data_IF_384830958187
#
_entry.id   IF_384830958187
#
_cell.length_a   1.000
_cell.length_b   1.000
_cell.length_c   1.000
_cell.angle_alpha   90.00
_cell.angle_beta   90.00
_cell.angle_gamma   90.00
#
_symmetry.space_group_name_H-M   'P 1'
#
loop_
_entity.id
_entity.type
_entity.pdbx_description
1 polymer ?
#
# COMPACT_ATOMS: atom_id res chain seq x y z
N UNK A 1 -27.43 38.99 16.97
CA UNK A 1 -27.61 37.86 17.14
C UNK A 1 -26.03 37.08 16.44
N UNK A 2 -25.02 36.77 17.80
CA UNK A 2 -23.91 36.23 17.60
C UNK A 2 -23.81 34.95 17.07
N UNK A 3 -23.71 34.77 15.91
CA UNK A 3 -23.19 33.66 14.88
C UNK A 3 -21.97 32.37 15.19
N UNK A 4 -22.47 31.19 15.64
CA UNK A 4 -21.72 30.35 15.85
C UNK A 4 -20.46 30.26 14.71
N UNK A 5 -19.19 30.01 15.30
CA UNK A 5 -17.86 29.98 14.51
C UNK A 5 -18.48 28.89 13.50
N UNK A 6 -17.20 29.39 12.29
CA UNK A 6 -17.49 29.18 10.55
C UNK A 6 -17.67 27.40 10.74
N UNK A 7 -16.68 26.84 11.48
CA UNK A 7 -16.84 25.47 11.35
C UNK A 7 -17.96 25.07 11.93
N UNK A 8 -18.50 25.65 12.88
CA UNK A 8 -20.26 24.94 13.46
C UNK A 8 -21.13 25.11 12.59
N UNK A 9 -21.33 26.27 11.98
CA UNK A 9 -22.36 26.33 10.96
C UNK A 9 -22.25 25.75 9.58
N UNK A 10 -20.83 25.50 9.35
CA UNK A 10 -20.63 23.65 8.07
C UNK A 10 -21.01 22.65 8.74
N UNK A 11 -20.73 22.49 9.89
CA UNK A 11 -21.93 21.23 10.65
C UNK A 11 -23.00 21.01 10.67
N UNK A 12 -23.98 22.12 11.08
CA UNK A 12 -24.85 22.54 10.64
C UNK A 12 -25.67 22.55 9.32
N UNK A 13 -24.79 23.10 8.09
CA UNK A 13 -25.10 23.01 6.86
C UNK A 13 -25.21 21.40 6.57
N UNK A 14 -24.40 20.65 6.51
CA UNK A 14 -24.31 19.51 6.24
C UNK A 14 -25.54 18.17 6.89
N UNK A 15 -26.15 18.57 8.08
CA UNK A 15 -26.74 18.17 8.36
C UNK A 15 -28.66 18.81 7.86
N UNK A 16 -28.84 19.68 7.63
CA UNK A 16 -29.66 20.58 6.88
C UNK A 16 -29.74 19.71 5.06
N UNK A 17 -28.47 19.80 4.42
CA UNK A 17 -28.79 19.24 3.75
C UNK A 17 -29.50 17.63 3.34
N UNK A 18 -28.50 16.86 4.26
CA UNK A 18 -29.46 16.04 5.16
C UNK A 18 -30.69 16.09 5.09
N UNK A 19 -31.32 16.50 5.86
CA UNK A 19 -32.72 16.80 6.14
C UNK A 19 -33.98 16.89 5.08
N UNK A 20 -33.14 17.98 3.99
CA UNK A 20 -33.94 17.89 3.09
C UNK A 20 -34.18 17.08 2.16
N UNK A 21 -32.66 15.86 1.82
CA UNK A 21 -32.75 14.45 0.98
C UNK A 21 -33.22 13.41 1.53
N UNK A 22 -33.73 13.45 3.15
CA UNK A 22 -34.41 12.15 3.92
C UNK A 22 -35.75 12.13 3.32
N UNK A 23 -35.69 11.00 2.46
CA UNK A 23 -36.83 10.36 2.15
C UNK A 23 -37.45 9.19 3.35
N UNK A 24 -36.99 8.83 4.37
CA UNK A 24 -37.71 8.48 5.12
C UNK A 24 -37.72 9.87 6.39
N UNK A 25 -38.99 9.63 7.47
CA UNK A 25 -39.62 10.56 7.65
C UNK A 25 -38.90 10.37 9.22
N UNK A 26 -38.53 9.43 9.84
CA UNK A 26 -37.68 8.97 10.99
C UNK A 26 -36.14 9.36 11.14
N UNK A 27 -35.06 9.28 9.60
CA UNK A 27 -34.43 10.10 9.74
C UNK A 27 -34.59 11.76 9.22
N UNK A 28 -35.33 12.06 8.66
CA UNK A 28 -35.57 13.34 9.16
C UNK A 28 -36.36 14.00 10.05
N UNK A 29 -36.86 14.08 11.15
CA UNK A 29 -37.27 14.17 12.37
C UNK A 29 -35.63 14.05 12.71
N UNK A 30 -34.81 12.89 12.71
CA UNK A 30 -33.50 12.67 13.66
C UNK A 30 -32.59 13.83 12.93
N UNK A 31 -32.62 14.10 12.03
CA UNK A 31 -31.31 15.18 11.33
C UNK A 31 -32.26 16.43 11.81
N UNK A 32 -33.46 16.98 11.75
CA UNK A 32 -33.98 18.35 12.24
C UNK A 32 -33.69 18.27 14.31
N UNK A 33 -33.75 17.76 14.82
CA UNK A 33 -33.46 17.40 16.31
C UNK A 33 -32.32 17.60 16.50
N UNK A 34 -31.17 17.00 15.30
CA UNK A 34 -29.72 17.31 15.44
C UNK A 34 -29.25 18.92 15.16
N UNK A 35 -29.98 18.95 13.92
CA UNK A 35 -29.92 20.60 13.77
C UNK A 35 -30.44 21.56 15.28
N UNK A 36 -31.81 21.41 15.53
CA UNK A 36 -31.98 22.06 16.87
C UNK A 36 -31.16 22.11 17.96
N UNK A 37 -30.52 20.80 18.63
CA UNK A 37 -28.92 21.20 19.36
C UNK A 37 -28.32 21.60 18.70
N UNK A 38 -28.03 21.53 18.34
CA UNK A 38 -26.61 22.29 17.62
C UNK A 38 -26.56 24.28 17.83
N UNK A 39 -27.93 24.65 17.59
CA UNK A 39 -28.52 25.92 17.36
C UNK A 39 -28.79 26.08 18.16
N UNK A 40 -29.29 25.56 19.49
CA UNK A 40 -29.62 25.53 21.18
C UNK A 40 -28.12 25.70 21.76
N UNK A 41 -26.93 25.10 21.72
CA UNK A 41 -25.75 25.36 22.23
C UNK A 41 -24.85 27.05 21.82
N UNK A 42 -25.84 27.52 20.88
CA UNK A 42 -25.49 29.11 20.48
C UNK A 42 -26.52 29.84 20.66
N UNK A 43 -27.46 29.47 21.87
CA UNK A 43 -28.31 30.23 21.81
C UNK A 43 -29.54 31.20 20.58
N UNK A 44 -29.15 29.61 19.56
CA UNK A 44 -29.72 29.97 18.59
C UNK A 44 -31.21 28.65 18.09
N UNK A 45 -32.21 29.54 17.79
CA UNK A 45 -33.88 28.45 17.41
C UNK A 45 -33.60 28.37 15.70
N UNK A 46 -34.56 27.46 15.19
CA UNK A 46 -34.65 27.23 14.15
C UNK A 46 -34.69 28.58 13.27
N UNK A 47 -35.43 29.51 13.70
CA UNK A 47 -35.71 30.47 12.88
C UNK A 47 -34.09 31.15 12.46
N UNK A 48 -33.51 30.99 13.12
CA UNK A 48 -32.48 31.69 12.87
C UNK A 48 -31.11 30.77 12.02
N UNK A 49 -31.80 29.43 11.71
CA UNK A 49 -30.90 28.66 10.85
C UNK A 49 -30.45 28.87 9.52
N UNK A 50 -31.47 30.26 8.57
CA UNK A 50 -31.25 30.75 7.50
C UNK A 50 -29.76 31.63 7.89
N UNK A 51 -29.48 32.15 8.58
CA UNK A 51 -28.27 33.55 8.95
C UNK A 51 -27.26 32.20 9.10
N UNK A 52 -27.34 31.10 9.59
CA UNK A 52 -26.51 29.75 9.76
C UNK A 52 -25.72 29.83 8.50
N UNK A 53 -26.56 29.08 7.70
CA UNK A 53 -26.81 28.71 6.50
C UNK A 53 -25.79 29.71 5.32
N UNK A 54 -26.18 30.86 5.40
CA UNK A 54 -25.43 31.74 4.54
C UNK A 54 -24.36 32.00 5.04
N UNK A 55 -24.26 32.03 6.19
CA UNK A 55 -22.67 32.21 6.95
C UNK A 55 -21.57 31.42 6.42
N UNK A 56 -22.03 29.90 6.42
CA UNK A 56 -21.86 28.53 5.90
C UNK A 56 -20.77 29.22 4.77
N UNK A 57 -22.22 29.36 3.79
CA UNK A 57 -22.05 29.74 2.18
C UNK A 57 -21.13 30.76 2.09
N UNK A 58 -20.90 32.29 2.71
CA UNK A 58 -19.98 33.44 2.84
C UNK A 58 -18.76 32.60 2.90
N UNK A 59 -18.34 31.81 3.85
CA UNK A 59 -17.31 31.77 4.06
C UNK A 59 -16.47 31.44 3.12
N UNK A 60 -15.74 32.15 2.05
CA UNK A 60 -14.83 31.81 1.25
C UNK A 60 -13.54 30.53 2.06
N UNK A 61 -13.87 29.39 2.38
CA UNK A 61 -13.29 28.49 2.99
C UNK A 61 -13.06 27.81 1.72
N UNK A 62 -11.28 27.63 0.96
CA UNK A 62 -10.99 26.62 -0.17
C UNK A 62 -12.11 25.66 -0.08
N UNK A 63 -12.33 24.51 -1.28
CA UNK A 63 -13.62 23.43 -1.11
C UNK A 63 -12.87 22.40 -0.58
N UNK A 64 -11.93 22.94 -0.20
CA UNK A 64 -10.95 21.73 0.46
C UNK A 64 -11.30 20.89 1.85
N UNK A 65 -12.33 21.67 2.74
CA UNK A 65 -12.44 21.00 4.04
C UNK A 65 -13.22 20.28 3.93
N UNK A 66 -14.39 19.86 2.79
CA UNK A 66 -15.20 18.77 2.72
C UNK A 66 -14.87 17.99 1.68
N UNK A 67 -13.66 17.91 1.38
CA UNK A 67 -13.36 17.02 0.40
C UNK A 67 -13.39 15.32 0.76
N UNK A 68 -13.91 14.88 0.14
CA UNK A 68 -14.20 13.35 0.58
C UNK A 68 -13.14 12.50 1.44
N UNK A 69 -11.76 13.15 0.84
CA UNK A 69 -10.31 12.37 1.71
C UNK A 69 -10.30 12.77 3.45
N UNK A 70 -11.06 14.06 3.32
CA UNK A 70 -10.91 15.09 5.12
C UNK A 70 -11.92 13.84 5.62
N UNK A 71 -12.91 13.52 5.23
CA UNK A 71 -14.02 12.61 5.91
C UNK A 71 -12.75 11.57 6.07
N UNK A 72 -12.89 10.62 5.17
CA UNK A 72 -12.36 8.97 5.15
C UNK A 72 -11.20 9.37 6.02
N UNK A 73 -10.14 10.34 5.93
CA UNK A 73 -8.96 10.49 7.16
C UNK A 73 -9.20 11.19 8.63
N UNK A 74 -10.37 11.58 8.43
CA UNK A 74 -11.20 11.80 9.99
C UNK A 74 -11.63 10.78 10.26
N UNK A 75 -12.33 9.73 9.89
CA UNK A 75 -12.72 8.75 10.09
C UNK A 75 -11.89 7.67 10.81
N UNK A 76 -10.62 7.63 9.85
CA UNK A 76 -9.60 6.62 10.18
C UNK A 76 -8.67 6.88 11.66
N UNK A 77 -8.54 8.45 11.66
CA UNK A 77 -7.52 8.98 12.47
C UNK A 77 -8.49 8.86 14.33
N UNK A 78 -9.43 8.96 14.22
CA UNK A 78 -10.68 8.55 15.53
C UNK A 78 -10.62 7.15 15.60
N UNK A 79 -10.02 6.17 15.14
CA UNK A 79 -10.51 4.78 15.46
C UNK A 79 -9.13 3.76 15.38
N UNK A 80 -7.92 4.15 14.58
CA UNK A 80 -6.81 3.97 13.99
C UNK A 80 -5.62 4.96 13.81
N UNK A 81 -4.65 4.34 14.94
CA UNK A 81 -3.02 4.74 14.66
C UNK A 81 -2.28 4.62 13.36
N UNK A 82 -1.89 5.09 12.81
CA UNK A 82 -1.75 4.92 11.44
C UNK A 82 -0.70 6.52 11.06
N UNK A 83 0.52 6.65 9.89
CA UNK A 83 0.92 7.70 9.59
C UNK A 83 0.10 8.32 8.71
N UNK A 84 0.12 9.75 8.82
CA UNK A 84 -1.19 10.39 7.74
C UNK A 84 -0.88 10.22 6.61
N UNK A 85 0.75 9.90 6.16
CA UNK A 85 0.82 8.90 4.61
C UNK A 85 -0.08 7.76 4.34
N UNK A 86 -0.04 7.10 5.54
CA UNK A 86 -0.97 5.68 4.87
C UNK A 86 -2.29 5.82 5.23
N UNK A 87 -2.80 6.69 5.96
CA UNK A 87 -4.21 7.46 6.05
C UNK A 87 -4.43 7.46 4.92
N UNK A 88 -3.67 8.37 4.20
CA UNK A 88 -4.08 9.29 2.68
C UNK A 88 -3.89 7.97 1.71
N UNK A 89 -3.13 7.33 1.88
CA UNK A 89 -2.79 6.08 0.73
C UNK A 89 -4.24 5.19 1.13
N UNK A 90 -4.38 4.62 2.19
CA UNK A 90 -5.28 3.87 2.31
C UNK A 90 -7.32 4.48 1.99
N UNK A 91 -7.30 5.72 2.26
CA UNK A 91 -8.39 6.94 1.75
C UNK A 91 -8.33 6.75 0.03
N UNK A 92 -7.43 6.88 -0.58
CA UNK A 92 -7.07 6.79 -1.72
C UNK A 92 -7.33 5.40 -2.61
N UNK A 93 -6.85 4.43 -1.74
CA UNK A 93 -7.19 3.07 -2.56
C UNK A 93 -8.85 2.66 -1.84
N UNK A 94 -9.57 3.12 -0.80
CA UNK A 94 -10.93 2.91 -0.93
C UNK A 94 -11.41 3.69 -1.85
N UNK A 95 -11.34 5.12 -2.34
CA UNK A 95 -11.91 5.68 -3.82
C UNK A 95 -11.45 4.79 -4.37
N UNK A 96 -10.28 4.63 -4.89
CA UNK A 96 -10.15 3.47 -6.16
C UNK A 96 -11.41 2.17 -6.54
N UNK A 97 -11.81 1.95 -5.41
CA UNK A 97 -12.40 0.82 -5.61
C UNK A 97 -13.96 0.92 -6.19
N UNK A 98 -14.40 2.40 -6.21
CA UNK A 98 -15.47 2.79 -6.83
C UNK A 98 -15.31 2.92 -8.40
N UNK A 99 -13.68 2.91 -9.06
CA UNK A 99 -13.16 3.52 -10.18
C UNK A 99 -12.46 2.88 -10.65
N UNK A 100 -11.99 1.55 -10.41
CA UNK A 100 -11.05 0.49 -10.40
C UNK A 100 -11.08 0.14 -11.79
N UNK A 101 -12.19 0.13 -12.32
CA UNK A 101 -12.83 -0.26 -14.01
C UNK A 101 -11.77 0.61 -14.71
N UNK A 102 -11.24 1.36 -14.36
CA UNK A 102 -10.75 2.78 -15.66
C UNK A 102 -9.37 2.45 -15.36
N UNK A 103 -8.67 1.59 -14.99
CA UNK A 103 -7.35 1.21 -14.94
C UNK A 103 -7.21 -0.53 -15.34
N UNK A 104 -5.76 -0.82 -16.41
CA UNK A 104 -6.07 -1.91 -16.33
C UNK A 104 -4.94 -2.80 -15.21
N UNK A 105 -4.67 -1.97 -14.61
CA UNK A 105 -4.21 -2.35 -13.31
C UNK A 105 -4.26 -2.14 -12.03
N UNK A 106 -4.90 -2.93 -10.88
CA UNK A 106 -5.92 -2.42 -9.47
C UNK A 106 -4.89 -2.86 -8.58
N UNK A 107 -4.10 -1.97 -7.76
CA UNK A 107 -3.18 -2.37 -6.46
C UNK A 107 -3.82 -3.25 -5.30
N UNK A 108 -3.30 -4.06 -4.94
CA UNK A 108 -3.65 -4.44 -3.40
C UNK A 108 -3.83 -4.01 -2.59
N UNK A 109 -4.22 -3.88 -1.19
CA UNK A 109 -4.44 -3.27 0.46
C UNK A 109 -3.96 -4.19 0.72
N UNK A 110 -2.71 -3.97 1.38
CA UNK A 110 -2.13 -4.79 2.44
C UNK A 110 -1.64 -4.15 3.86
N UNK A 111 -2.39 -5.08 4.98
CA UNK A 111 -2.70 -4.23 6.23
C UNK A 111 -1.65 -5.00 6.95
N UNK A 112 -0.76 -5.15 7.46
CA UNK A 112 0.72 -5.49 7.64
C UNK A 112 1.43 -4.99 9.62
N UNK A 113 1.07 -5.92 9.76
CA UNK A 113 1.99 -5.61 11.52
C UNK A 113 3.22 -6.77 11.92
N UNK A 114 4.00 -6.34 12.62
CA UNK A 114 5.05 -7.32 13.19
C UNK A 114 4.38 -8.38 14.24
N UNK A 115 3.09 -7.94 14.51
CA UNK A 115 2.37 -9.18 16.00
C UNK A 115 1.37 -8.84 15.69
N UNK A 116 0.42 -9.74 16.45
CA UNK A 116 -1.18 -9.83 17.23
C UNK A 116 -1.26 -8.15 17.99
N UNK A 117 -2.83 -7.76 17.84
CA UNK A 117 -3.16 -6.37 18.43
C UNK A 117 -2.56 -5.28 18.16
N UNK A 118 -2.50 -4.99 17.03
CA UNK A 118 -1.95 -4.13 15.98
C UNK A 118 -2.96 -2.99 15.33
N UNK A 119 -4.85 -3.35 15.54
CA UNK A 119 -6.13 -3.11 15.23
C UNK A 119 -5.80 -3.19 13.62
N UNK A 120 -5.16 -4.17 12.89
CA UNK A 120 -5.83 -5.06 11.65
C UNK A 120 -7.64 -5.23 11.50
N UNK A 121 -7.63 -5.69 12.55
CA UNK A 121 -9.05 -6.34 12.56
C UNK A 121 -10.38 -4.78 12.11
N UNK A 122 -9.85 -4.15 13.22
CA UNK A 122 -10.70 -2.75 13.02
C UNK A 122 -10.68 -1.94 12.04
N UNK A 123 -9.24 -2.18 11.29
CA UNK A 123 -8.98 -1.37 10.07
C UNK A 123 -9.77 -1.58 9.23
N UNK A 124 -9.54 -2.94 9.07
CA UNK A 124 -10.32 -3.77 7.76
C UNK A 124 -11.61 -3.70 8.24
N UNK A 125 -12.57 -3.74 9.08
CA UNK A 125 -13.85 -3.57 9.41
C UNK A 125 -14.59 -1.56 8.98
N UNK A 126 -13.50 -1.15 8.89
CA UNK A 126 -13.72 0.61 8.68
C UNK A 126 -13.04 0.31 7.18
N UNK A 127 -12.07 -0.63 6.28
CA UNK A 127 -12.13 -0.48 4.87
C UNK A 127 -13.36 -1.01 4.40
N UNK A 128 -14.15 -2.15 5.34
CA UNK A 128 -15.77 -2.71 4.61
C UNK A 128 -16.69 -1.53 4.46
N UNK A 129 -16.38 -0.46 5.65
CA UNK A 129 -18.07 0.29 5.91
C UNK A 129 -17.87 1.58 4.73
N UNK A 130 -16.23 1.43 4.03
CA UNK A 130 -15.68 2.39 2.55
C UNK A 130 -15.88 2.31 1.03
N UNK A 131 -15.36 1.34 0.99
CA UNK A 131 -15.54 0.57 -0.32
C UNK A 131 -16.51 0.03 -0.90
N UNK A 132 -16.43 0.38 -2.06
CA UNK A 132 -17.11 -0.05 -3.23
C UNK A 132 -17.64 -2.05 -3.14
N UNK A 133 -18.91 -2.11 -2.91
CA UNK A 133 -19.31 -3.30 -3.27
C UNK A 133 -18.53 -4.39 -1.97
N UNK A 134 -18.63 -4.20 -0.94
CA UNK A 134 -17.83 -5.31 0.01
C UNK A 134 -17.97 -6.59 0.17
N UNK A 135 -17.15 -7.20 0.09
CA UNK A 135 -17.42 -8.65 0.37
C UNK A 135 -17.07 -9.16 1.95
N UNK A 136 -17.82 -9.76 2.72
CA UNK A 136 -18.06 -9.80 4.36
C UNK A 136 -16.29 -10.23 4.65
N UNK A 137 -15.72 -10.05 5.63
CA UNK A 137 -14.13 -9.93 6.14
C UNK A 137 -14.61 -11.21 6.17
N UNK A 138 -13.23 -12.17 5.36
CA UNK A 138 -13.12 -13.88 5.67
C UNK A 138 -12.19 -13.75 5.95
N UNK A 139 -11.92 -14.68 7.17
CA UNK A 139 -10.92 -15.27 8.04
C UNK A 139 -9.98 -16.34 7.47
N UNK A 140 -11.06 -17.32 6.81
CA UNK A 140 -10.92 -18.10 6.20
C UNK A 140 -11.43 -18.32 5.11
N UNK A 141 -11.22 -18.82 3.66
CA UNK A 141 -10.70 -18.62 2.50
C UNK A 141 -10.79 -19.57 1.71
N UNK A 142 -10.97 -20.95 0.78
CA UNK A 142 -10.79 -21.21 -0.26
C UNK A 142 -10.39 -20.37 -1.37
N UNK A 143 -8.94 -20.58 -1.81
CA UNK A 143 -9.24 -20.22 -3.37
C UNK A 143 -9.94 -20.71 -4.36
N UNK A 144 -10.67 -21.58 -4.43
CA UNK A 144 -11.60 -21.77 -5.13
C UNK A 144 -12.70 -20.61 -5.08
N UNK A 145 -13.43 -20.06 -3.39
CA UNK A 145 -13.89 -19.27 -3.40
C UNK A 145 -13.69 -18.23 -4.10
N UNK A 146 -12.23 -17.63 -3.86
CA UNK A 146 -11.78 -16.38 -3.67
C UNK A 146 -12.40 -16.48 -5.82
N UNK A 147 -11.85 -17.08 -6.47
CA UNK A 147 -12.09 -16.46 -7.57
C UNK A 147 -13.24 -16.66 -8.50
N UNK A 148 -13.78 -17.82 -7.72
CA UNK A 148 -15.62 -17.75 -8.04
C UNK A 148 -16.17 -16.07 -7.70
N UNK A 149 -15.70 -15.69 -6.52
CA UNK A 149 -16.19 -14.38 -5.69
C UNK A 149 -15.48 -13.40 -7.15
N UNK A 150 -14.08 -13.20 -7.58
CA UNK A 150 -13.85 -12.21 -8.34
C UNK A 150 -14.43 -12.40 -9.55
N UNK A 151 -14.65 -13.54 -10.10
CA UNK A 151 -15.32 -13.71 -11.59
C UNK A 151 -16.95 -13.62 -11.42
N UNK A 152 -17.03 -13.22 -10.75
CA UNK A 152 -18.83 -12.81 -10.93
C UNK A 152 -19.09 -11.28 -11.78
N UNK A 153 -20.26 -11.19 -12.35
CA UNK A 153 -20.55 -10.62 -13.30
C UNK A 153 -19.91 -8.50 -12.62
N UNK A 154 -20.19 -8.61 -11.05
CA UNK A 154 -19.90 -7.36 -10.20
C UNK A 154 -18.77 -7.67 -9.18
N UNK A 155 -17.74 -8.04 -9.56
CA UNK A 155 -16.82 -8.25 -8.58
C UNK A 155 -17.14 -7.77 -7.22
N UNK A 156 -16.57 -8.10 -6.07
CA UNK A 156 -16.94 -7.30 -4.72
C UNK A 156 -15.57 -6.79 -4.39
N UNK A 157 -14.89 -5.81 -3.63
CA UNK A 157 -13.80 -5.66 -3.10
C UNK A 157 -13.96 -6.67 -2.23
N UNK A 158 -12.97 -7.64 -2.32
CA UNK A 158 -12.88 -8.63 -1.96
C UNK A 158 -12.09 -8.78 -0.50
N UNK A 159 -12.43 -8.75 0.84
CA UNK A 159 -11.84 -8.53 1.99
C UNK A 159 -11.13 -9.84 2.89
N UNK A 160 -9.95 -9.93 2.98
CA UNK A 160 -9.09 -10.94 3.49
C UNK A 160 -8.04 -10.46 4.83
N UNK A 161 -9.18 -11.45 6.12
CA UNK A 161 -8.39 -11.21 7.24
C UNK A 161 -7.39 -12.33 7.65
N UNK A 162 -6.62 -12.46 8.68
CA UNK A 162 -5.62 -13.39 9.15
C UNK A 162 -5.11 -14.24 7.96
N UNK A 163 -4.41 -13.18 6.56
CA UNK A 163 -3.46 -13.84 5.94
C UNK A 163 -2.51 -14.87 5.81
N UNK A 164 -2.05 -14.58 7.45
CA UNK A 164 -0.90 -15.67 7.84
C UNK A 164 -1.47 -16.98 8.11
N UNK A 165 -2.62 -17.06 8.35
CA UNK A 165 -3.53 -18.57 8.76
C UNK A 165 -3.88 -18.78 7.06
N UNK A 166 -4.49 -18.63 6.33
CA UNK A 166 -5.13 -18.44 5.15
C UNK A 166 -3.85 -19.35 4.16
N UNK A 167 -2.71 -19.83 4.77
CA UNK A 167 -2.22 -20.29 3.54
C UNK A 167 -1.67 -19.46 2.58
N UNK A 168 -1.72 -18.22 2.62
CA UNK A 168 -1.88 -17.51 1.24
C UNK A 168 -0.05 -17.22 0.80
N UNK A 169 0.88 -17.66 1.74
CA UNK A 169 2.23 -17.81 1.02
C UNK A 169 2.27 -19.53 0.57
N UNK A 170 1.26 -20.10 1.22
CA UNK A 170 1.81 -21.88 0.72
C UNK A 170 1.00 -22.55 -0.46
N UNK A 171 -0.52 -21.77 -0.64
CA UNK A 171 -1.46 -22.36 -1.68
C UNK A 171 -0.78 -21.31 -2.74
N UNK A 172 -0.36 -22.05 -4.17
CA UNK A 172 -0.21 -21.63 -5.17
C UNK A 172 -1.07 -20.74 -5.92
N UNK A 173 -2.57 -21.89 -5.86
CA UNK A 173 -3.88 -21.27 -6.48
C UNK A 173 -4.30 -19.76 -6.16
N UNK A 174 -4.76 -19.78 -4.91
CA UNK A 174 -4.49 -18.39 -4.01
C UNK A 174 -3.56 -17.20 -4.21
N UNK A 175 -2.25 -17.46 -4.03
CA UNK A 175 -0.92 -16.64 -4.97
C UNK A 175 -1.71 -16.38 -6.22
N UNK A 176 -1.74 -16.88 -7.21
CA UNK A 176 -2.02 -17.15 -8.35
C UNK A 176 -3.12 -15.43 -8.69
N UNK A 177 -4.06 -16.08 -7.86
CA UNK A 177 -5.53 -15.02 -8.13
C UNK A 177 -4.78 -13.60 -7.26
N UNK A 178 -4.11 -13.71 -6.04
CA UNK A 178 -3.99 -12.18 -5.21
C UNK A 178 -2.89 -11.41 -6.33
N UNK A 179 -2.13 -12.43 -7.27
CA UNK A 179 -0.85 -11.73 -8.24
C UNK A 179 -1.67 -11.30 -9.41
N UNK A 180 -2.55 -12.08 -9.51
CA UNK A 180 -3.64 -11.59 -11.05
C UNK A 180 -4.25 -10.09 -11.00
N UNK A 181 -3.39 -9.11 -10.90
CA UNK A 181 -3.83 -7.84 -10.69
C UNK A 181 -4.48 -7.06 -12.10
N UNK A 182 -4.28 -7.26 -13.12
CA UNK A 182 -4.28 -7.27 -14.73
C UNK A 182 -5.37 -7.24 -15.27
N UNK A 183 -6.15 -6.37 -15.37
CA UNK A 183 -7.24 -6.67 -16.65
C UNK A 183 -6.92 -7.32 -17.56
N UNK A 184 -7.90 -8.38 -17.99
CA UNK A 184 -7.98 -9.49 -19.13
C UNK A 184 -6.50 -10.44 -18.66
N UNK A 185 -6.87 -10.98 -17.12
CA UNK A 185 -5.39 -11.81 -16.94
C UNK A 185 -6.44 -12.95 -16.18
N UNK A 186 -7.13 -14.18 -16.99
CA UNK A 186 -7.70 -14.92 -16.14
C UNK A 186 -6.82 -16.53 -16.28
N UNK A 187 -7.40 -16.78 -14.94
CA UNK A 187 -7.06 -18.24 -14.17
C UNK A 187 -7.76 -18.85 -14.78
N UNK A 188 -7.37 -20.00 -16.01
CA UNK A 188 -7.19 -21.57 -16.40
C UNK A 188 -7.24 -22.65 -15.04
N UNK A 189 -8.79 -23.30 -15.25
CA UNK A 189 -8.83 -24.51 -13.83
C UNK A 189 -9.40 -25.39 -15.01
N UNK A 190 -8.73 -27.13 -14.50
CA UNK A 190 -9.42 -27.99 -14.77
C UNK A 190 -10.77 -28.76 -14.10
N UNK A 191 -11.99 -28.40 -14.83
CA UNK A 191 -13.43 -28.46 -14.57
C UNK A 191 -13.97 -29.98 -14.66
N UNK A 192 -12.98 -30.48 -14.75
CA UNK A 192 -13.21 -32.30 -14.21
C UNK A 192 -13.67 -32.90 -15.71
N UNK A 193 -14.87 -33.54 -15.87
CA UNK A 193 -15.19 -33.97 -16.76
C UNK A 193 -16.05 -32.80 -18.50
N UNK A 194 -16.03 -31.86 -17.52
CA UNK A 194 -16.25 -30.22 -18.50
C UNK A 194 -14.66 -29.48 -18.81
N UNK A 195 -14.00 -29.77 -19.25
CA UNK A 195 -12.60 -29.36 -19.59
C UNK A 195 -11.96 -28.50 -18.62
N UNK A 196 -11.87 -27.39 -19.16
CA UNK A 196 -11.26 -26.07 -18.63
C UNK A 196 -12.10 -25.36 -18.45
N UNK A 197 -12.38 -24.51 -17.47
CA UNK A 197 -12.73 -22.96 -16.76
C UNK A 197 -12.23 -22.04 -16.56
N UNK A 198 -12.38 -20.86 -17.69
CA UNK A 198 -11.28 -19.72 -17.50
C UNK A 198 -12.21 -18.77 -16.05
N UNK A 199 -11.26 -18.40 -14.96
CA UNK A 199 -11.77 -17.10 -14.21
C UNK A 199 -11.25 -16.08 -14.14
N UNK A 200 -12.05 -14.89 -14.58
CA UNK A 200 -11.50 -13.46 -14.83
C UNK A 200 -11.21 -12.87 -13.17
N UNK A 201 -10.14 -12.49 -12.44
CA UNK A 201 -9.46 -12.40 -11.42
C UNK A 201 -8.92 -10.87 -11.17
N UNK A 202 -9.86 -9.98 -12.26
CA UNK A 202 -9.76 -8.25 -11.92
C UNK A 202 -10.72 -8.03 -11.07
N UNK A 203 -10.11 -7.70 -9.80
CA UNK A 203 -11.00 -6.95 -8.89
C UNK A 203 -10.15 -6.32 -7.44
N UNK A 204 -10.64 -5.28 -6.93
CA UNK A 204 -9.86 -4.83 -5.95
C UNK A 204 -10.02 -5.96 -4.69
N UNK A 205 -8.78 -6.32 -3.87
CA UNK A 205 -8.22 -6.80 -2.81
C UNK A 205 -7.90 -6.05 -1.53
N UNK A 206 -8.77 -6.36 -0.37
CA UNK A 206 -7.64 -5.77 0.41
C UNK A 206 -6.97 -7.02 1.34
N UNK A 207 -5.85 -7.29 2.08
CA UNK A 207 -5.56 -8.31 2.67
C UNK A 207 -4.92 -7.96 4.08
N UNK A 208 -5.38 -8.48 5.23
CA UNK A 208 -4.65 -7.98 6.77
C UNK A 208 -3.93 -9.54 6.82
N UNK A 209 -2.51 -9.39 7.68
CA UNK A 209 -2.01 -10.39 8.09
C UNK A 209 -0.54 -9.99 8.93
N UNK A 210 -0.33 -11.13 10.03
CA UNK A 210 1.02 -10.88 10.65
C UNK A 210 2.72 -10.94 9.66
N UNK A 211 3.30 -10.40 9.65
CA UNK A 211 4.43 -10.83 9.28
C UNK A 211 4.94 -9.60 7.71
N UNK A 212 5.80 -10.35 7.00
CA UNK A 212 5.49 -10.11 5.69
C UNK A 212 5.06 -10.56 4.41
N UNK A 213 4.43 -10.14 3.41
CA UNK A 213 4.17 -10.99 2.00
C UNK A 213 5.26 -11.18 1.57
N UNK A 214 5.33 -12.30 0.60
CA UNK A 214 5.93 -12.45 -0.80
C UNK A 214 6.18 -11.48 -1.99
N UNK A 215 7.45 -11.42 -1.97
CA UNK A 215 7.77 -9.98 -2.73
C UNK A 215 6.94 -9.61 -4.13
N UNK A 216 6.45 -10.81 -5.16
CA UNK A 216 5.63 -10.39 -5.79
C UNK A 216 4.34 -9.77 -5.14
N UNK A 217 3.82 -10.11 -3.80
CA UNK A 217 2.27 -8.99 -3.76
C UNK A 217 2.87 -8.12 -2.79
N UNK A 218 4.06 -7.91 -2.42
CA UNK A 218 4.14 -6.94 -1.67
C UNK A 218 4.89 -5.84 -2.70
N UNK A 219 5.35 -6.11 -4.27
CA UNK A 219 5.17 -5.39 -5.31
C UNK A 219 4.03 -4.70 -6.07
N UNK A 220 2.80 -5.22 -5.36
CA UNK A 220 1.66 -5.38 -6.08
C UNK A 220 0.79 -4.81 -5.32
N UNK A 221 0.85 -3.98 -4.40
CA UNK A 221 0.06 -3.55 -3.17
C UNK A 221 1.20 -2.36 -2.24
N UNK A 222 -0.32 -1.57 -1.96
CA UNK A 222 0.26 -0.55 -1.31
C UNK A 222 0.01 -0.82 -0.10
N UNK A 223 0.62 -0.43 1.08
CA UNK A 223 1.34 -1.20 2.48
C UNK A 223 0.98 -0.38 3.65
N UNK A 224 0.33 -0.32 4.35
CA UNK A 224 -0.43 -0.37 5.57
C UNK A 224 0.76 -0.91 6.53
N UNK A 225 1.63 -0.20 6.96
CA UNK A 225 2.91 -0.85 8.15
C UNK A 225 1.64 -0.56 9.71
N UNK A 226 1.11 -1.60 10.54
CA UNK A 226 0.52 -1.41 11.56
C UNK A 226 1.28 -1.47 12.17
N UNK A 227 0.90 -0.53 13.68
CA UNK A 227 1.55 -1.05 14.90
C UNK A 227 1.18 -0.62 15.81
N UNK A 228 1.37 -1.24 16.93
CA UNK A 228 0.77 -1.03 18.66
C UNK A 228 0.73 0.83 18.88
N UNK A 229 -0.45 1.20 19.00
CA UNK A 229 -0.71 2.54 19.41
C UNK A 229 0.39 3.04 20.41
N UNK A 230 1.24 4.26 21.07
CA UNK A 230 1.47 4.75 21.66
C UNK A 230 0.79 4.73 22.85
N UNK A 231 1.16 4.65 24.33
CA UNK A 231 0.64 4.79 25.53
C UNK A 231 -0.35 5.64 25.73
N UNK A 232 0.15 7.60 24.81
CA UNK A 232 -0.55 8.55 24.74
C UNK A 232 -0.88 8.62 24.10
N UNK A 233 -1.87 8.09 23.62
CA UNK A 233 -2.38 8.05 22.12
C UNK A 233 -3.78 7.70 22.15
N UNK A 234 -5.01 8.81 22.34
CA UNK A 234 -6.55 8.19 22.74
C UNK A 234 -7.04 7.62 21.68
N UNK A 235 -7.51 6.95 21.41
CA UNK A 235 -8.34 6.55 20.16
C UNK A 235 -9.94 6.26 20.63
N UNK A 236 -10.79 6.60 20.12
CA UNK A 236 -12.22 6.03 20.58
C UNK A 236 -12.08 4.57 19.78
N UNK A 237 -13.29 3.55 20.60
CA UNK A 237 -13.19 2.27 20.24
C UNK A 237 -14.40 2.85 19.27
N UNK A 238 -14.25 1.41 18.44
CA UNK A 238 -15.21 1.55 17.02
C UNK A 238 -16.41 1.01 17.71
N UNK A 239 -17.24 1.38 17.10
CA UNK A 239 -19.18 1.00 17.77
C UNK A 239 -19.67 0.98 16.28
N UNK A 240 -20.09 0.21 15.32
CA UNK A 240 -20.38 -0.08 14.11
C UNK A 240 -22.10 -0.04 14.74
N UNK A 241 -22.36 -0.13 15.44
CA UNK A 241 -23.72 0.04 15.54
C UNK A 241 -24.27 1.25 16.28
N UNK A 242 -23.52 2.19 16.25
CA UNK A 242 -23.42 3.64 16.98
C UNK A 242 -24.23 4.17 15.80
N UNK A 243 -25.60 4.71 16.59
CA UNK A 243 -26.24 5.72 15.51
C UNK A 243 -25.34 7.22 14.80
N UNK A 244 -24.35 7.50 15.47
CA UNK A 244 -23.53 8.40 15.11
C UNK A 244 -22.87 8.19 14.17
N UNK A 245 -21.72 6.61 14.08
CA UNK A 245 -21.09 6.14 13.37
C UNK A 245 -22.29 6.13 12.07
N UNK A 246 -23.05 5.39 12.54
CA UNK A 246 -23.50 5.22 11.12
C UNK A 246 -23.94 6.55 10.13
N UNK A 247 -24.37 7.28 10.99
CA UNK A 247 -24.50 8.76 9.92
C UNK A 247 -23.81 9.13 9.78
N UNK A 248 -22.30 9.08 10.08
CA UNK A 248 -21.32 9.34 9.30
C UNK A 248 -20.73 8.64 7.93
N UNK A 249 -21.24 7.66 7.96
CA UNK A 249 -20.80 6.77 7.13
C UNK A 249 -21.46 7.46 6.29
N UNK A 250 -22.96 7.31 6.00
CA UNK A 250 -23.85 7.62 5.13
C UNK A 250 -23.53 8.74 4.66
N UNK A 251 -23.09 9.99 5.18
CA UNK A 251 -22.68 11.30 5.15
C UNK A 251 -21.06 11.35 3.91
N UNK A 252 -20.00 10.21 4.15
CA UNK A 252 -18.98 9.73 3.79
C UNK A 252 -19.36 9.00 2.16
N UNK A 253 -20.40 8.01 2.36
CA UNK A 253 -20.94 7.53 0.88
C UNK A 253 -21.55 8.36 -0.04
N UNK A 254 -22.80 9.04 0.54
CA UNK A 254 -23.01 10.97 -0.13
C UNK A 254 -21.74 11.42 -0.88
N UNK A 255 -20.71 11.64 0.03
CA UNK A 255 -19.40 12.68 -0.67
C UNK A 255 -18.87 11.27 -1.40
N UNK A 256 -18.48 10.37 -1.45
CA UNK A 256 -17.79 9.56 -2.74
C UNK A 256 -18.83 9.68 -3.84
N UNK A 257 -20.22 8.97 -4.05
CA UNK A 257 -20.89 9.09 -4.90
C UNK A 257 -21.16 10.51 -5.79
N UNK A 258 -21.04 11.08 -5.25
CA UNK A 258 -21.06 12.61 -5.64
C UNK A 258 -19.34 12.72 -6.70
N UNK A 259 -18.50 12.79 -5.76
CA UNK A 259 -17.08 12.61 -6.13
C UNK A 259 -17.08 11.71 -7.77
N UNK A 260 -17.40 10.51 -7.15
CA UNK A 260 -17.64 9.35 -8.32
C UNK A 260 -18.49 10.00 -10.25
N UNK A 261 -19.33 10.70 -9.75
CA UNK A 261 -20.40 11.01 -10.61
C UNK A 261 -19.75 13.19 -11.46
N UNK A 262 -18.84 13.68 -10.49
CA UNK A 262 -18.15 14.35 -11.44
C UNK A 262 -17.12 14.22 -11.43
N UNK A 263 -16.25 13.73 -10.86
CA UNK A 263 -14.66 13.68 -11.06
C UNK A 263 -13.96 13.49 -12.40
N UNK A 264 -12.83 13.80 -12.69
CA UNK A 264 -12.35 13.40 -14.41
C UNK A 264 -11.06 13.12 -14.49
N UNK A 265 -10.73 11.66 -13.88
CA UNK A 265 -9.55 11.12 -13.79
C UNK A 265 -8.66 11.28 -15.02
N UNK A 266 -7.67 11.43 -14.58
CA UNK A 266 -6.67 11.86 -15.59
C UNK A 266 -5.75 10.55 -15.73
N UNK A 267 -5.34 9.56 -16.90
CA UNK A 267 -5.35 8.17 -16.95
C UNK A 267 -3.78 8.13 -16.74
N UNK A 268 -2.55 9.55 -16.65
CA UNK A 268 -1.50 9.22 -16.36
C UNK A 268 -0.87 10.33 -16.17
N UNK A 269 -1.17 10.56 -14.58
CA UNK A 269 -0.59 11.17 -13.85
C UNK A 269 0.62 11.42 -13.72
N UNK A 270 1.17 12.62 -13.01
CA UNK A 270 2.57 12.83 -12.90
C UNK A 270 2.93 11.75 -11.55
N UNK A 271 4.60 10.64 -11.53
CA UNK A 271 3.91 9.66 -10.66
C UNK A 271 5.96 9.86 -10.55
N UNK A 272 5.93 10.08 -9.06
CA UNK A 272 7.77 9.96 -8.67
C UNK A 272 7.78 8.43 -8.39
N UNK A 273 7.41 7.73 -8.27
CA UNK A 273 7.81 6.81 -8.04
C UNK A 273 7.63 5.84 -9.39
N UNK A 274 8.63 4.61 -9.08
CA UNK A 274 8.86 3.94 -10.77
C UNK A 274 8.97 2.53 -10.70
N UNK A 275 8.65 1.88 -11.80
CA UNK A 275 8.87 0.33 -11.78
C UNK A 275 7.01 -0.36 -11.52
N UNK A 276 7.15 -1.15 -10.64
CA UNK A 276 5.90 -1.73 -10.34
C UNK A 276 4.78 -1.12 -9.59
N UNK A 277 5.82 -0.53 -8.36
CA UNK A 277 5.01 0.55 -7.81
C UNK A 277 4.36 1.78 -8.46
N UNK A 278 5.04 2.20 -9.23
CA UNK A 278 4.47 3.73 -10.02
C UNK A 278 3.01 3.01 -10.57
N UNK A 279 2.42 1.75 -11.09
CA UNK A 279 1.14 1.18 -11.80
C UNK A 279 0.37 1.37 -10.25
N UNK A 280 0.54 0.68 -9.41
CA UNK A 280 0.25 0.84 -8.24
C UNK A 280 -0.18 2.00 -7.73
N UNK A 281 0.55 3.02 -7.33
CA UNK A 281 0.33 4.28 -7.60
C UNK A 281 -0.83 5.27 -8.24
N UNK A 282 -0.03 4.94 -9.65
CA UNK A 282 -1.03 5.62 -10.65
C UNK A 282 -2.27 5.91 -10.32
N UNK A 283 -3.06 5.03 -10.39
CA UNK A 283 -4.91 5.09 -10.06
C UNK A 283 -5.03 6.56 -8.44
N UNK A 284 -4.04 6.03 -7.92
CA UNK A 284 -4.05 6.87 -6.56
C UNK A 284 -3.60 8.07 -6.64
N UNK A 285 -2.89 8.16 -7.41
CA UNK A 285 -2.44 9.94 -8.24
C UNK A 285 -3.74 10.73 -8.54
N UNK A 286 -3.63 10.10 -9.71
CA UNK A 286 -5.11 10.42 -10.34
C UNK A 286 -6.08 10.95 -9.65
N UNK A 287 -6.51 10.27 -8.44
CA UNK A 287 -7.62 10.84 -7.80
C UNK A 287 -7.36 11.39 -6.90
N UNK A 288 -6.07 11.55 -6.55
CA UNK A 288 -5.55 12.77 -5.14
C UNK A 288 -5.83 13.81 -6.57
N UNK A 289 -4.99 14.48 -7.22
CA UNK A 289 -5.18 15.24 -8.36
C UNK A 289 -6.73 15.70 -8.52
N UNK A 290 -7.56 14.91 -8.83
CA UNK A 290 -8.81 15.60 -8.86
C UNK A 290 -9.71 15.58 -7.80
N UNK A 291 -8.97 15.92 -6.58
CA UNK A 291 -9.52 16.12 -5.05
C UNK A 291 -8.35 17.47 -4.64
N UNK A 292 -6.97 17.84 -5.10
CA UNK A 292 -6.44 18.83 -5.19
C UNK A 292 -5.57 18.41 -4.08
N UNK A 293 -4.99 17.24 -4.15
CA UNK A 293 -4.09 16.50 -2.86
C UNK A 293 -3.29 15.34 -3.79
N UNK A 294 -2.58 16.14 -5.20
CA UNK A 294 -1.46 15.53 -5.59
C UNK A 294 -0.08 15.65 -5.08
N UNK A 295 0.31 16.72 -4.47
CA UNK A 295 1.61 16.62 -4.13
C UNK A 295 1.85 15.65 -2.81
N UNK A 296 0.54 16.21 -1.34
CA UNK A 296 0.74 15.27 -1.00
C UNK A 296 0.84 13.27 -1.26
N UNK A 297 0.18 13.13 -2.01
CA UNK A 297 0.09 11.86 -2.28
C UNK A 297 1.35 11.25 -2.94
N UNK A 298 1.73 12.70 -3.42
CA UNK A 298 3.16 12.02 -4.19
C UNK A 298 4.27 12.16 -3.35
N UNK A 299 4.31 12.66 -1.94
CA UNK A 299 5.04 12.83 -1.01
C UNK A 299 5.03 11.66 0.15
N UNK A 300 3.54 11.33 0.69
CA UNK A 300 3.14 9.24 0.57
C UNK A 300 4.37 8.76 -0.07
N UNK A 301 3.69 8.69 -1.73
CA UNK A 301 3.99 7.58 -2.67
C UNK A 301 5.47 7.56 -2.18
N UNK A 302 6.43 8.24 -2.50
CA UNK A 302 7.84 8.46 -2.09
C UNK A 302 8.29 8.14 -0.49
N UNK A 303 7.78 8.58 0.16
CA UNK A 303 7.95 7.82 1.84
C UNK A 303 7.38 6.64 1.48
N UNK A 304 6.37 6.26 1.30
CA UNK A 304 5.79 4.72 1.82
C UNK A 304 6.64 3.96 0.60
N UNK A 305 7.25 4.09 -0.41
CA UNK A 305 8.00 2.69 -1.38
C UNK A 305 9.63 3.24 -0.68
N UNK A 306 9.81 3.61 -0.11
CA UNK A 306 11.67 4.12 0.63
C UNK A 306 11.51 2.87 1.28
N UNK A 307 13.00 1.94 0.66
CA UNK A 307 13.11 1.01 1.08
C UNK A 307 12.38 -0.13 0.89
N UNK A 308 11.49 -0.36 0.40
CA UNK A 308 10.77 -1.78 -0.17
C UNK A 308 11.59 -2.56 -1.76
N UNK A 309 11.33 -3.54 -1.45
CA UNK A 309 12.52 -4.60 -2.47
C UNK A 309 12.20 -3.81 -3.93
N UNK A 310 13.00 -3.68 -4.22
CA UNK A 310 13.58 -3.95 -5.85
C UNK A 310 12.47 -4.48 -6.59
N UNK A 311 12.61 -4.60 -7.98
CA UNK A 311 11.43 -5.57 -8.80
C UNK A 311 12.17 -6.78 -8.74
N UNK A 312 13.22 -7.12 -8.10
CA UNK A 312 13.90 -8.52 -8.51
C UNK A 312 15.00 -8.75 -7.82
N UNK A 313 15.07 -9.58 -6.40
CA UNK A 313 15.56 -9.61 -5.67
C UNK A 313 17.42 -9.66 -6.16
N UNK A 314 17.17 -10.38 -7.29
CA UNK A 314 18.85 -10.44 -8.37
C UNK A 314 19.19 -9.34 -8.55
N UNK A 315 18.55 -7.92 -8.97
CA UNK A 315 18.53 -6.57 -8.69
C UNK A 315 19.52 -5.98 -7.90
N UNK A 316 18.69 -5.91 -6.89
CA UNK A 316 18.96 -6.29 -5.51
C UNK A 316 20.09 -6.32 -5.18
N UNK A 317 20.67 -7.91 -5.25
CA UNK A 317 22.15 -8.60 -5.69
C UNK A 317 22.86 -7.65 -6.72
N UNK A 318 22.46 -6.96 -7.59
CA UNK A 318 23.44 -6.42 -8.72
C UNK A 318 24.17 -5.21 -8.33
N UNK A 319 22.90 -4.52 -7.59
CA UNK A 319 22.78 -3.33 -7.02
C UNK A 319 23.93 -3.45 -5.52
N UNK A 320 23.84 -4.19 -4.78
CA UNK A 320 24.90 -4.50 -3.27
C UNK A 320 26.08 -4.87 -3.49
N UNK A 321 25.99 -5.44 -5.05
CA UNK A 321 27.63 -6.39 -5.37
C UNK A 321 28.46 -5.03 -6.32
N UNK A 322 27.40 -4.23 -6.53
CA UNK A 322 28.56 -2.54 -7.08
C UNK A 322 28.54 -1.58 -5.68
N UNK A 323 28.02 -1.81 -4.68
CA UNK A 323 28.25 -1.16 -3.86
C UNK A 323 29.34 -1.64 -2.99
N UNK A 324 29.82 -3.06 -2.64
CA UNK A 324 30.79 -3.54 -2.45
C UNK A 324 32.35 -3.60 -3.29
N UNK A 325 31.73 -3.44 -4.43
CA UNK A 325 33.02 -3.25 -5.60
C UNK A 325 33.47 -2.06 -5.29
N UNK A 326 32.43 -0.77 -5.33
CA UNK A 326 32.58 0.54 -5.23
C UNK A 326 33.26 0.98 -3.93
N UNK A 327 33.36 0.21 -2.87
CA UNK A 327 33.81 0.20 -1.23
C UNK A 327 34.96 0.23 -1.29
N UNK A 328 34.99 -1.54 -1.95
CA UNK A 328 36.59 -2.08 -2.15
C UNK A 328 37.23 -1.52 -2.98
N UNK A 329 37.15 -0.55 -4.10
CA UNK A 329 38.08 -0.05 -4.94
C UNK A 329 39.20 -0.96 -5.47
N UNK A 330 38.02 -2.51 -6.02
CA UNK A 330 39.20 -3.55 -6.42
C UNK A 330 38.67 -4.23 -7.98
N UNK A 331 39.57 -4.67 -8.96
CA UNK A 331 38.79 -4.98 -9.78
C UNK A 331 38.09 -6.15 -9.96
N UNK A 332 38.44 -7.39 -9.29
CA UNK A 332 38.06 -8.32 -8.88
C UNK A 332 38.05 -8.76 -7.43
N UNK A 333 36.69 -9.87 -7.06
CA UNK A 333 36.32 -10.50 -5.89
C UNK A 333 36.04 -11.71 -5.70
N UNK A 334 36.80 -12.54 -4.86
CA UNK A 334 36.50 -14.16 -4.77
C UNK A 334 35.04 -14.52 -3.87
N UNK A 335 34.61 -15.26 -4.91
CA UNK A 335 33.03 -15.77 -4.55
C UNK A 335 32.88 -15.66 -3.20
N UNK A 336 33.65 -16.02 -2.11
CA UNK A 336 33.67 -16.46 -1.18
C UNK A 336 33.67 -14.75 -0.46
N UNK A 337 35.03 -14.15 -0.08
CA UNK A 337 34.58 -13.00 -0.25
C UNK A 337 33.76 -11.96 -0.15
N UNK A 338 33.27 -12.09 -1.79
CA UNK A 338 31.82 -11.65 -1.84
C UNK A 338 30.76 -11.91 -0.95
N UNK A 339 30.05 -12.98 -0.84
CA UNK A 339 29.52 -13.49 -0.22
C UNK A 339 29.50 -13.25 1.13
N UNK A 340 30.78 -13.29 2.11
CA UNK A 340 31.08 -12.86 2.62
C UNK A 340 30.49 -11.29 3.61
N UNK A 341 30.89 -10.75 2.25
CA UNK A 341 30.75 -9.07 2.58
C UNK A 341 28.79 -8.75 2.62
N UNK A 342 28.42 -9.73 1.69
CA UNK A 342 26.55 -9.42 1.46
C UNK A 342 26.23 -10.12 3.21
N UNK A 343 26.67 -11.24 3.30
CA UNK A 343 25.98 -11.30 4.61
C UNK A 343 26.38 -10.22 5.71
N UNK A 344 27.51 -9.37 5.58
CA UNK A 344 27.39 -8.53 6.61
C UNK A 344 27.34 -6.77 6.34
N UNK A 345 26.22 -6.75 5.63
CA UNK A 345 25.15 -5.78 5.24
C UNK A 345 24.35 -5.87 6.15
N UNK A 346 24.21 -4.51 6.99
CA UNK A 346 23.31 -4.70 7.76
C UNK A 346 21.82 -4.69 7.80
N UNK A 347 21.45 -4.23 6.67
CA UNK A 347 20.20 -3.99 5.83
C UNK A 347 19.83 -5.02 5.09
N UNK A 348 20.56 -6.07 4.65
CA UNK A 348 20.80 -7.20 3.43
C UNK A 348 20.03 -8.19 3.88
N UNK A 349 19.35 -8.34 3.00
CA UNK A 349 18.55 -9.89 2.79
C UNK A 349 19.15 -11.36 2.39
N UNK A 350 20.55 -10.91 2.87
CA UNK A 350 21.29 -12.07 2.27
C UNK A 350 21.37 -13.20 3.63
N UNK A 351 21.64 -12.53 4.46
CA UNK A 351 21.50 -13.36 5.63
C UNK A 351 20.12 -13.99 6.62
N UNK A 352 19.29 -13.66 6.13
CA UNK A 352 17.92 -14.28 6.18
C UNK A 352 17.35 -14.22 4.71
N UNK A 353 17.78 -15.39 3.71
CA UNK A 353 17.71 -15.54 2.62
C UNK A 353 16.12 -16.40 2.41
N UNK A 354 15.21 -16.00 1.54
CA UNK A 354 14.03 -16.74 1.99
C UNK A 354 13.31 -17.16 0.21
N UNK A 355 14.81 -17.24 -0.81
CA UNK A 355 14.75 -17.40 -1.63
C UNK A 355 14.11 -16.63 -2.68
N UNK A 356 14.28 -16.74 -3.97
CA UNK A 356 13.87 -15.69 -5.03
C UNK A 356 12.30 -14.93 -4.85
N UNK A 357 11.48 -16.22 -4.51
CA UNK A 357 10.26 -15.42 -4.03
C UNK A 357 10.04 -15.18 -2.68
N UNK A 358 10.74 -15.27 -1.90
CA UNK A 358 10.00 -15.13 -0.38
C UNK A 358 9.49 -16.24 0.07
N UNK A 359 9.72 -17.40 -0.24
CA UNK A 359 8.41 -18.45 0.21
C UNK A 359 9.65 -19.70 0.86
N UNK A 360 10.86 -19.59 1.14
CA UNK A 360 11.55 -20.46 1.50
C UNK A 360 11.77 -20.34 3.28
N UNK A 361 12.19 -21.43 3.76
CA UNK A 361 12.71 -21.01 5.37
C UNK A 361 14.20 -19.90 5.38
N UNK A 362 13.71 -18.95 5.84
CA UNK A 362 15.18 -18.08 6.49
C UNK A 362 16.51 -18.81 6.27
N UNK A 363 17.60 -18.81 5.35
CA UNK A 363 18.74 -19.29 5.33
C UNK A 363 19.75 -17.77 4.97
N UNK A 364 21.13 -18.26 5.39
CA UNK A 364 22.01 -17.70 4.60
C UNK A 364 22.02 -17.47 2.69
N UNK A 365 21.85 -16.57 2.10
CA UNK A 365 22.69 -17.03 1.15
C UNK A 365 23.71 -17.77 0.67
N UNK A 366 23.59 -18.70 -0.10
CA UNK A 366 24.67 -19.79 -0.64
C UNK A 366 25.29 -19.23 -1.92
N UNK A 367 26.72 -19.29 -2.13
CA UNK A 367 27.31 -19.32 -3.20
C UNK A 367 26.82 -19.83 -4.70
N UNK A 368 26.06 -20.78 -4.33
CA UNK A 368 25.33 -21.60 -5.37
C UNK A 368 24.27 -20.51 -6.20
N UNK A 369 23.70 -20.30 -5.39
CA UNK A 369 22.36 -19.35 -5.42
C UNK A 369 22.57 -17.86 -5.86
N UNK A 370 23.43 -17.82 -5.49
CA UNK A 370 23.95 -16.25 -5.76
C UNK A 370 24.52 -16.57 -7.44
N UNK A 371 25.51 -17.91 -7.57
CA UNK A 371 25.94 -17.51 -8.83
C UNK A 371 24.40 -17.86 -10.19
N UNK A 372 23.61 -18.64 -9.42
CA UNK A 372 22.33 -18.83 -10.16
C UNK A 372 21.62 -17.51 -10.17
N UNK A 373 21.70 -16.75 -9.48
CA UNK A 373 20.91 -15.71 -9.56
C UNK A 373 21.73 -14.83 -10.41
N UNK A 374 22.92 -14.33 -10.42
CA UNK A 374 23.89 -13.85 -11.47
C UNK A 374 24.05 -14.41 -13.20
N UNK A 375 23.66 -15.45 -13.29
CA UNK A 375 23.65 -16.22 -14.34
C UNK A 375 22.96 -15.71 -15.48
N UNK A 376 21.55 -15.23 -14.74
CA UNK A 376 20.45 -14.63 -15.17
C UNK A 376 21.07 -13.71 -16.39
N UNK A 377 21.86 -12.60 -16.03
CA UNK A 377 22.56 -11.54 -16.03
C UNK A 377 24.02 -11.89 -17.01
N UNK A 378 24.12 -13.46 -17.37
CA UNK A 378 25.04 -13.45 -17.99
C UNK A 378 26.74 -13.55 -17.63
N UNK A 379 26.59 -13.50 -16.35
CA UNK A 379 27.22 -13.32 -15.19
C UNK A 379 28.14 -14.78 -14.82
N UNK A 380 28.94 -15.09 -14.62
CA UNK A 380 29.84 -15.99 -14.54
C UNK A 380 31.02 -15.94 -13.79
N UNK A 381 31.52 -16.81 -12.39
CA UNK A 381 32.35 -17.12 -11.72
C UNK A 381 33.55 -17.27 -12.27
N UNK A 382 34.72 -16.86 -12.67
CA UNK A 382 35.90 -17.85 -13.01
C UNK A 382 36.78 -17.85 -12.09
N UNK A 383 38.05 -18.45 -12.14
CA UNK A 383 39.14 -18.71 -11.32
C UNK A 383 40.08 -17.60 -11.41
N UNK A 384 40.14 -16.59 -10.41
CA UNK A 384 40.92 -15.34 -10.46
C UNK A 384 42.16 -15.54 -9.53
N UNK A 385 43.10 -14.91 -9.37
CA UNK A 385 44.67 -14.47 -9.02
C UNK A 385 43.90 -13.79 -7.64
N UNK A 386 44.64 -13.70 -6.48
CA UNK A 386 44.28 -12.88 -5.10
C UNK A 386 45.21 -11.36 -5.69
N UNK A 387 44.65 -10.58 -5.17
CA UNK A 387 44.75 -8.57 -5.11
C UNK A 387 46.68 -8.61 -4.61
N UNK A 388 47.14 -8.13 -5.62
CA UNK A 388 48.32 -8.27 -5.48
C UNK A 388 49.78 -8.73 -5.66
N UNK A 389 51.00 -8.13 -6.50
CA UNK A 389 51.74 -8.14 -7.21
C UNK A 389 52.77 -9.53 -6.88
N UNK A 390 53.66 -10.24 -7.85
CA UNK A 390 54.45 -11.42 -7.61
C UNK A 390 54.65 -11.93 -6.35
N UNK A 391 54.63 -11.27 -5.20
CA UNK A 391 55.15 -11.26 -4.26
C UNK A 391 53.97 -11.97 -2.85
N UNK A 392 52.64 -11.76 -3.64
CA UNK A 392 51.25 -12.28 -2.36
C UNK A 392 51.09 -13.45 -3.57
N UNK A 393 51.62 -14.87 -3.58
CA UNK A 393 51.07 -15.81 -4.42
C UNK A 393 50.26 -16.72 -3.66
N UNK A 394 48.83 -16.25 -3.54
CA UNK A 394 48.21 -17.07 -2.73
C UNK A 394 47.26 -18.30 -3.90
N UNK A 395 46.77 -19.37 -3.47
CA UNK A 395 45.96 -20.38 -4.43
C UNK A 395 45.05 -19.27 -5.44
N UNK A 396 44.45 -19.69 -6.41
CA UNK A 396 43.69 -18.81 -7.10
C UNK A 396 42.86 -20.14 -6.67
N UNK A 397 41.34 -18.97 -6.83
CA UNK A 397 39.71 -19.60 -6.75
C UNK A 397 38.46 -18.31 -7.97
N UNK A 398 37.75 -19.57 -7.30
CA UNK A 398 36.61 -18.83 -7.98
C UNK A 398 36.13 -17.00 -7.47
N UNK A 399 35.72 -16.63 -8.53
CA UNK A 399 35.29 -15.20 -8.18
C UNK A 399 34.67 -14.31 -9.64
N UNK A 400 35.05 -13.40 -9.53
CA UNK A 400 34.26 -12.14 -10.37
C UNK A 400 34.85 -10.63 -10.81
N UNK A 401 34.85 -10.47 -11.67
CA UNK A 401 35.62 -9.42 -12.15
C UNK A 401 34.46 -8.39 -12.28
N UNK A 402 34.75 -7.13 -11.99
CA UNK A 402 34.51 -6.42 -11.81
C UNK A 402 33.59 -5.52 -13.53
N UNK A 403 34.24 -5.71 -14.28
CA UNK A 403 34.09 -5.42 -15.56
C UNK A 403 33.04 -6.87 -16.63
N UNK A 404 32.48 -7.76 -15.21
CA UNK A 404 31.74 -8.76 -15.75
C UNK A 404 30.14 -8.32 -15.22
N UNK A 405 30.04 -7.05 -14.66
CA UNK A 405 28.57 -6.59 -14.10
C UNK A 405 28.61 -5.49 -14.57
N UNK A 406 29.68 -4.54 -15.80
CA UNK A 406 29.39 -3.29 -15.92
C UNK A 406 27.89 -2.94 -16.59
N UNK A 407 27.89 -4.13 -17.98
CA UNK A 407 26.77 -3.83 -18.50
C UNK A 407 25.48 -4.63 -18.04
N UNK A 408 25.16 -4.89 -16.87
CA UNK A 408 24.43 -5.41 -16.22
C UNK A 408 23.72 -4.07 -15.37
N UNK A 409 24.84 -3.57 -14.51
CA UNK A 409 24.52 -2.45 -13.39
C UNK A 409 24.33 -1.03 -14.55
N UNK A 410 24.64 -1.14 -16.37
CA UNK A 410 24.16 -0.20 -16.59
C UNK A 410 22.88 -0.15 -17.12
N UNK A 411 21.85 -1.42 -17.25
CA UNK A 411 20.86 -1.72 -17.95
C UNK A 411 19.88 -1.75 -16.25
N UNK A 412 20.05 -2.56 -15.47
CA UNK A 412 18.97 -2.86 -14.19
C UNK A 412 19.17 -1.68 -13.17
N UNK A 413 20.64 -1.15 -13.17
CA UNK A 413 21.19 -0.48 -11.72
C UNK A 413 21.37 0.90 -12.04
N UNK A 414 19.68 1.71 -12.31
CA UNK A 414 19.73 2.92 -12.44
C UNK A 414 20.22 3.63 -11.23
N UNK A 415 20.96 5.02 -11.70
CA UNK A 415 20.90 5.71 -10.26
C UNK A 415 19.68 6.02 -9.55
N UNK A 416 19.90 6.01 -8.22
CA UNK A 416 19.09 6.44 -7.58
C UNK A 416 18.56 8.09 -7.73
N UNK A 417 17.91 8.63 -7.89
CA UNK A 417 17.39 10.30 -7.88
C UNK A 417 17.97 10.79 -6.60
N UNK A 418 19.19 11.86 -6.64
CA UNK A 418 20.11 12.17 -5.70
C UNK A 418 18.95 12.71 -4.34
N UNK A 419 17.61 12.78 -4.63
CA UNK A 419 16.69 13.00 -3.33
C UNK A 419 16.42 12.00 -2.29
N UNK A 420 16.55 11.03 -2.74
CA UNK A 420 16.15 9.91 -1.76
C UNK A 420 17.42 9.64 -0.67
N UNK A 421 16.57 9.97 0.59
CA UNK A 421 17.28 10.01 1.58
C UNK A 421 18.56 8.49 1.40
N UNK A 422 19.35 8.67 1.86
CA UNK A 422 20.94 7.60 1.69
C UNK A 422 20.31 7.27 3.19
N UNK A 423 19.77 6.37 3.36
CA UNK A 423 20.10 4.99 4.35
C UNK A 423 21.38 4.75 3.59
N UNK A 424 22.84 5.47 5.05
CA UNK A 424 23.86 5.39 5.26
C UNK A 424 24.01 3.91 5.47
N UNK A 425 23.86 2.87 4.76
CA UNK A 425 24.92 1.34 4.83
C UNK A 425 26.24 1.73 5.55
N UNK A 426 26.56 1.99 6.48
CA UNK A 426 27.55 2.07 6.98
C UNK A 426 28.62 0.77 7.20
N UNK A 427 28.98 0.18 6.16
CA UNK A 427 30.00 -0.27 6.73
C UNK A 427 31.00 -0.09 7.47
N UNK A 428 31.21 -0.44 8.99
CA UNK A 428 32.21 -1.05 9.98
C UNK A 428 33.59 -1.32 8.78
N UNK A 429 34.36 -0.12 8.80
CA UNK A 429 36.05 -0.82 8.11
C UNK A 429 36.15 -1.45 9.52
N UNK A 430 36.60 -2.37 9.65
CA UNK A 430 37.07 -3.65 10.29
C UNK A 430 38.80 -3.01 10.25
N UNK A 431 39.14 -1.86 10.76
CA UNK A 431 40.69 -1.79 10.64
C UNK A 431 41.40 -2.39 10.51
N UNK A 432 42.73 -2.83 10.14
CA UNK A 432 43.89 -4.23 9.92
C UNK A 432 44.52 -3.62 10.67
N UNK A 433 44.59 -4.26 12.05
CA UNK A 433 45.74 -4.72 12.69
C UNK A 433 46.61 -5.61 13.39
#
# INVERSE_FOLDING_TARGET
MKLPPIRKCRTIRSLYNRFLRAENEQIRAFARQKIEERLAKHGLKWEDLDAVLKKADQADAPQDKWNVLNLIDGLISKYIWITPHERLAMALWALHTYVYDNWNKTPRLALLSPVAGCGKTELMKLVEQIVNSPSPVYVNVSAALVYRLVDSAVPPTLLLDEGDNLGIFQDRVLRGVLNANRRGSPVGRAAGKEGTKTYWTYAPIAIAAIGKLTNTLTQRSIIINMQRRPPDVSLERLNELDPTFLMGMGLIRDEIRKWVNTSKLEQDPENPVINRYADNWRPLLAIADSLDRGDEAREAALAMCAGLPDEDPKVDLLMDIRDIFDALGVDRVFSRDLLEKLHDLEAGMWLEWQGPQGDQQPHKLTASEMARMLRDFKIKSRTISPLGGRATRGPSAQGYWRSDFESAWASYCTPRAANAPTHQRTMKLIGND
#
